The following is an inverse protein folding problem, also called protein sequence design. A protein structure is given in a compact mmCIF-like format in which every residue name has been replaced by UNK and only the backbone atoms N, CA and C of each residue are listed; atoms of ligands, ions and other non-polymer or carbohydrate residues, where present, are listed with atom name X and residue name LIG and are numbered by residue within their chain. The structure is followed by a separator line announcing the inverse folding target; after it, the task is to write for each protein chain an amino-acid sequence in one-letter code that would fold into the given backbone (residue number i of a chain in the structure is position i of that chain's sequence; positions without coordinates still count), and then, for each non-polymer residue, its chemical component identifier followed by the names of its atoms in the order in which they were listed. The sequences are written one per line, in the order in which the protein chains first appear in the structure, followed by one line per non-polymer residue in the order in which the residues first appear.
data_IF_415902204616
#
_entry.id   IF_415902204616
#
_cell.length_a   1.000
_cell.length_b   1.000
_cell.length_c   1.000
_cell.angle_alpha   90.00
_cell.angle_beta   90.00
_cell.angle_gamma   90.00
#
_symmetry.space_group_name_H-M   'P 1'
#
loop_
_entity.id
_entity.type
_entity.pdbx_description
1 polymer ?
#
# COMPACT_ATOMS: atom_id res chain seq x y z
N UNK A 1 -4.93 23.35 1.22
CA UNK A 1 -4.02 23.70 2.14
C UNK A 1 -2.92 22.55 1.92
N UNK A 2 -1.18 23.24 2.32
CA UNK A 2 -0.37 22.18 2.07
C UNK A 2 0.04 21.92 3.74
N UNK A 3 0.54 20.96 4.05
CA UNK A 3 0.93 20.83 5.49
C UNK A 3 2.41 19.81 5.21
N UNK A 4 3.73 20.25 5.93
CA UNK A 4 4.70 19.76 5.88
C UNK A 4 5.11 18.77 6.96
N UNK A 5 4.91 17.53 7.26
CA UNK A 5 5.63 16.75 8.36
C UNK A 5 6.69 16.44 8.50
N UNK A 6 7.47 17.63 9.02
CA UNK A 6 8.82 17.23 9.50
C UNK A 6 8.92 15.70 9.98
N UNK A 7 9.96 14.89 9.84
CA UNK A 7 10.42 13.74 10.77
C UNK A 7 12.27 13.92 10.87
N UNK A 8 12.44 13.42 12.00
CA UNK A 8 13.98 13.63 12.26
C UNK A 8 14.74 12.92 11.53
N UNK A 9 14.78 12.00 11.53
CA UNK A 9 15.62 11.01 9.81
C UNK A 9 14.53 9.87 9.12
N UNK A 10 15.07 9.58 8.10
CA UNK A 10 14.33 8.90 7.32
C UNK A 10 14.37 6.88 8.37
N UNK A 11 12.81 6.81 8.57
CA UNK A 11 12.84 5.68 9.70
C UNK A 11 12.16 4.75 8.58
N UNK A 12 11.81 4.97 7.46
CA UNK A 12 10.88 3.94 6.49
C UNK A 12 9.83 4.20 5.86
N UNK A 13 9.11 4.08 4.66
CA UNK A 13 7.58 3.90 3.92
C UNK A 13 6.89 3.72 4.85
N UNK A 14 6.80 2.77 5.78
CA UNK A 14 5.59 2.64 6.56
C UNK A 14 5.59 3.22 7.58
N UNK A 15 6.42 3.70 8.52
CA UNK A 15 6.41 5.05 9.64
C UNK A 15 5.70 6.23 8.85
N UNK A 16 6.32 6.43 7.78
CA UNK A 16 5.58 7.77 7.66
C UNK A 16 4.37 7.98 6.73
N UNK A 17 3.78 6.51 6.49
CA UNK A 17 2.10 6.78 6.31
C UNK A 17 1.88 6.53 7.97
N UNK A 18 2.12 6.05 8.87
CA UNK A 18 1.51 5.85 9.97
C UNK A 18 1.50 7.22 10.50
N UNK A 19 2.78 7.78 10.85
CA UNK A 19 2.68 9.40 11.11
C UNK A 19 2.01 10.52 10.53
N UNK A 20 1.72 10.52 9.19
CA UNK A 20 1.23 11.31 8.41
C UNK A 20 -0.44 10.56 8.64
N UNK A 21 -1.09 9.88 8.86
CA UNK A 21 -2.38 9.07 9.06
C UNK A 21 -2.49 9.51 10.84
N UNK A 22 -1.61 9.32 11.34
CA UNK A 22 -1.88 10.13 13.08
C UNK A 22 -2.35 11.08 12.97
N UNK A 23 -0.77 12.23 12.55
CA UNK A 23 -1.27 13.45 12.19
C UNK A 23 -2.78 14.10 11.42
N UNK A 24 -2.97 13.11 10.39
CA UNK A 24 -4.27 13.76 9.55
C UNK A 24 -5.59 13.67 10.66
N UNK A 25 -5.74 12.48 11.36
CA UNK A 25 -7.03 11.89 11.79
C UNK A 25 -6.97 13.29 12.92
N UNK A 26 -5.72 13.89 13.84
CA UNK A 26 -5.86 14.65 15.05
C UNK A 26 -6.15 15.85 14.65
N UNK A 27 -5.76 16.35 13.07
CA UNK A 27 -5.60 17.84 12.43
C UNK A 27 -7.03 18.09 11.64
N UNK A 28 -7.70 17.40 11.19
CA UNK A 28 -8.12 17.19 9.75
C UNK A 28 -9.76 16.31 10.00
N UNK A 29 -10.75 17.06 9.42
CA UNK A 29 -11.78 16.84 8.97
C UNK A 29 -11.83 15.80 8.05
N UNK A 30 -12.13 14.90 7.52
CA UNK A 30 -11.95 13.85 6.37
C UNK A 30 -12.66 12.66 6.23
N UNK A 31 -13.03 12.69 5.06
CA UNK A 31 -13.37 11.33 4.78
C UNK A 31 -13.03 10.12 4.65
N UNK A 32 -12.05 10.61 3.31
CA UNK A 32 -11.44 9.56 2.36
C UNK A 32 -9.58 9.92 2.47
N UNK A 33 -9.02 9.33 2.70
CA UNK A 33 -7.50 9.88 2.42
C UNK A 33 -6.70 9.21 1.65
N UNK A 34 -6.24 9.83 0.79
CA UNK A 34 -5.11 9.02 -1.07
C UNK A 34 -3.35 9.18 -0.24
N UNK A 35 -3.82 7.81 -0.34
CA UNK A 35 -1.49 7.54 -0.30
C UNK A 35 -1.37 8.16 -1.80
N UNK A 36 -0.33 8.13 -1.78
CA UNK A 36 0.54 8.54 -3.79
C UNK A 36 1.82 8.97 -3.44
N UNK A 37 2.83 8.33 -4.49
CA UNK A 37 4.22 8.87 -4.88
C UNK A 37 4.38 10.21 -5.27
N UNK A 38 4.66 11.10 -5.00
CA UNK A 38 5.52 12.90 -5.74
C UNK A 38 6.06 12.08 -6.39
N UNK A 39 6.50 11.42 -6.69
CA UNK A 39 7.44 11.39 -8.24
C UNK A 39 6.70 11.25 -9.45
N UNK A 40 5.18 11.67 -10.00
CA UNK A 40 5.01 11.74 -10.95
C UNK A 40 4.53 9.87 -11.37
N UNK A 41 5.02 9.01 -10.93
CA UNK A 41 4.46 7.63 -11.49
C UNK A 41 2.87 7.35 -11.36
N UNK A 42 1.77 8.17 -10.09
CA UNK A 42 0.68 8.04 -10.05
C UNK A 42 0.42 9.41 -10.68
N UNK A 43 -0.59 9.07 -11.74
CA UNK A 43 -1.11 10.29 -12.10
C UNK A 43 -2.60 11.53 -11.41
N UNK A 44 -2.53 12.32 -11.00
CA UNK A 44 -3.51 12.87 -10.28
C UNK A 44 -4.89 12.39 -10.81
N UNK A 45 -4.74 12.71 -12.12
CA UNK A 45 -6.85 12.02 -12.71
C UNK A 45 -7.27 11.05 -12.17
N UNK A 46 -6.42 9.95 -11.69
CA UNK A 46 -6.77 8.77 -11.23
C UNK A 46 -7.07 8.83 -9.98
N UNK A 47 -6.78 9.80 -8.85
CA UNK A 47 -7.68 9.56 -7.85
C UNK A 47 -9.14 10.00 -7.47
N UNK A 48 -9.55 10.46 -8.91
CA UNK A 48 -10.90 10.31 -8.65
C UNK A 48 -11.48 9.02 -8.75
N UNK A 49 -11.08 8.07 -9.69
CA UNK A 49 -11.76 6.74 -10.15
C UNK A 49 -11.55 6.02 -8.24
N UNK A 50 -10.48 6.22 -7.86
CA UNK A 50 -10.26 5.77 -6.56
C UNK A 50 -11.36 6.35 -5.45
N UNK A 51 -11.28 7.21 -5.17
CA UNK A 51 -12.18 8.62 -4.73
C UNK A 51 -13.75 8.02 -4.75
N UNK A 52 -14.25 7.43 -6.40
CA UNK A 52 -15.45 6.76 -6.68
C UNK A 52 -15.66 5.86 -5.83
N UNK A 53 -14.44 4.83 -5.85
CA UNK A 53 -15.31 3.49 -5.20
C UNK A 53 -15.02 3.60 -3.82
N UNK A 54 -14.45 4.01 -3.15
CA UNK A 54 -14.37 4.83 -1.92
C UNK A 54 -15.98 4.93 -1.43
N UNK A 55 -16.66 6.40 -2.51
CA UNK A 55 -17.91 6.61 -2.40
C UNK A 55 -19.03 5.25 -2.69
N UNK A 56 -18.76 3.94 -3.34
CA UNK A 56 -19.46 3.04 -3.39
C UNK A 56 -19.33 2.05 -2.49
N UNK A 57 -19.62 2.20 -1.53
CA UNK A 57 -19.37 1.19 -0.09
C UNK A 57 -18.01 0.59 0.35
N UNK A 58 -16.76 1.08 -0.68
CA UNK A 58 -15.43 0.31 -0.44
C UNK A 58 -14.76 0.80 0.64
N UNK A 59 -14.00 0.18 1.42
CA UNK A 59 -13.20 0.51 2.55
C UNK A 59 -12.10 1.07 2.14
N UNK A 60 -11.53 0.43 1.21
CA UNK A 60 -10.11 0.97 0.20
C UNK A 60 -9.90 0.09 -0.79
N UNK A 61 -9.63 1.05 -1.88
CA UNK A 61 -9.79 1.40 -3.28
C UNK A 61 -8.31 1.51 -3.63
N UNK A 62 -7.54 0.53 -4.40
CA UNK A 62 -5.90 -0.04 -4.82
C UNK A 62 -6.11 0.27 -6.21
N UNK A 63 -5.08 1.34 -6.56
CA UNK A 63 -5.16 1.12 -7.91
C UNK A 63 -4.26 0.08 -8.37
N UNK A 64 -4.53 -0.39 -9.57
CA UNK A 64 -3.48 -1.98 -9.56
C UNK A 64 -3.29 -1.89 -11.25
N UNK A 65 -2.26 -2.38 -11.71
CA UNK A 65 -1.58 -2.59 -12.50
C UNK A 65 -1.86 -4.05 -13.14
N UNK A 66 -2.37 -4.82 -12.49
CA UNK A 66 -2.51 -6.15 -12.75
C UNK A 66 -3.88 -6.66 -13.52
N UNK A 67 -4.61 -5.79 -12.89
CA UNK A 67 -6.63 -5.84 -13.25
C UNK A 67 -6.51 -5.44 -14.83
N UNK A 68 -7.30 -5.96 -15.66
CA UNK A 68 -7.74 -5.52 -16.71
C UNK A 68 -8.20 -3.90 -17.22
N UNK A 69 -7.59 -3.10 -17.91
CA UNK A 69 -7.30 -1.96 -18.32
C UNK A 69 -6.31 -1.42 -16.90
N UNK A 70 -5.64 -2.22 -16.32
CA UNK A 70 -4.44 -1.85 -15.40
C UNK A 70 -3.31 -2.11 -16.57
N UNK A 71 -2.03 -1.29 -16.48
CA UNK A 71 -0.79 -1.45 -17.19
C UNK A 71 0.55 -0.83 -16.13
N UNK A 72 1.78 -0.95 -16.75
CA UNK A 72 2.85 -0.83 -16.39
C UNK A 72 3.68 -0.28 -17.42
N UNK A 73 3.72 1.27 -17.57
CA UNK A 73 4.18 1.52 -19.15
C UNK A 73 6.04 1.93 -18.97
N UNK A 74 6.87 1.08 -20.18
CA UNK A 74 8.34 1.31 -19.97
C UNK A 74 8.86 0.78 -19.10
N UNK A 75 8.12 -0.32 -18.20
CA UNK A 75 9.03 -0.95 -17.30
C UNK A 75 9.84 -1.94 -18.07
N UNK A 76 11.01 -2.46 -17.59
CA UNK A 76 11.91 -3.39 -17.90
C UNK A 76 11.00 -4.79 -17.43
N UNK A 77 11.10 -5.72 -18.83
CA UNK A 77 10.76 -7.19 -18.59
C UNK A 77 10.82 -7.59 -16.89
N UNK A 78 12.26 -7.42 -16.32
CA UNK A 78 12.41 -8.14 -15.30
C UNK A 78 11.76 -7.85 -14.47
N UNK A 79 11.81 -6.51 -14.19
CA UNK A 79 10.87 -5.52 -13.16
C UNK A 79 9.49 -5.79 -13.18
N UNK A 80 8.91 -6.14 -14.40
CA UNK A 80 7.53 -6.76 -14.66
C UNK A 80 7.51 -7.81 -13.56
N UNK A 81 8.67 -9.40 -14.22
CA UNK A 81 8.48 -10.54 -13.70
C UNK A 81 8.84 -10.56 -12.21
N UNK A 82 9.27 -9.25 -11.28
CA UNK A 82 10.15 -9.67 -10.21
C UNK A 82 8.75 -9.28 -9.66
N UNK A 83 8.07 -8.02 -9.94
CA UNK A 83 6.56 -7.52 -9.34
C UNK A 83 5.99 -9.19 -9.69
N UNK A 84 5.57 -9.55 -10.21
CA UNK A 84 4.49 -10.80 -10.38
C UNK A 84 4.86 -11.56 -9.76
N UNK A 85 5.86 -11.83 -9.43
CA UNK A 85 6.56 -12.94 -8.35
C UNK A 85 6.34 -12.78 -6.85
N UNK A 86 6.54 -11.32 -6.85
CA UNK A 86 6.21 -11.01 -5.36
C UNK A 86 4.55 -10.61 -4.83
N UNK A 87 3.77 -10.35 -6.05
CA UNK A 87 2.31 -10.09 -5.66
C UNK A 87 2.22 -12.28 -5.66
N UNK A 88 2.23 -12.76 -6.64
CA UNK A 88 1.96 -14.00 -6.62
C UNK A 88 2.17 -14.83 -5.60
N UNK A 89 3.83 -14.78 -4.87
CA UNK A 89 3.74 -15.26 -3.59
C UNK A 89 2.99 -14.56 -1.90
N UNK A 90 2.60 -13.20 -1.90
CA UNK A 90 2.14 -12.57 -1.65
C UNK A 90 0.65 -12.84 -1.11
N UNK A 91 -0.09 -13.43 -2.65
CA UNK A 91 -1.59 -13.90 -2.46
C UNK A 91 -1.05 -15.00 -1.88
N UNK A 92 -0.33 -16.22 -2.40
CA UNK A 92 -0.41 -17.56 -1.85
C UNK A 92 -0.10 -17.59 -0.27
N UNK A 93 0.76 -17.25 -0.13
CA UNK A 93 1.47 -17.10 1.64
C UNK A 93 0.36 -16.06 2.77
N UNK A 94 -0.29 -15.20 2.09
CA UNK A 94 -1.16 -14.32 2.99
C UNK A 94 -2.42 -14.67 2.83
N UNK A 95 -2.82 -15.20 1.54
CA UNK A 95 -4.38 -15.54 1.19
C UNK A 95 -5.15 -13.93 0.75
N UNK A 96 -3.87 -13.10 0.39
CA UNK A 96 -4.82 -11.49 0.03
C UNK A 96 -5.39 -11.79 -1.29
N UNK A 97 -6.64 -11.36 -1.29
CA UNK A 97 -7.40 -11.26 -2.47
C UNK A 97 -7.13 -9.85 -3.49
N UNK A 98 -6.02 -9.91 -3.80
CA UNK A 98 -5.23 -8.50 -4.88
C UNK A 98 -4.68 -8.18 -5.51
N UNK A 99 -4.85 -8.45 -6.75
CA UNK A 99 -3.88 -8.57 -7.92
C UNK A 99 -2.61 -7.96 -7.78
N UNK A 100 -2.60 -6.64 -7.31
CA UNK A 100 -1.64 -5.70 -7.01
C UNK A 100 -1.11 -5.25 -5.94
N UNK A 101 -0.99 -6.36 -4.85
CA UNK A 101 -0.79 -5.94 -3.30
C UNK A 101 0.24 -4.64 -3.16
N UNK A 102 0.98 -4.83 -4.14
CA UNK A 102 2.55 -3.82 -3.78
C UNK A 102 2.25 -2.49 -4.25
N UNK A 103 0.79 -1.66 -4.73
CA UNK A 103 0.84 -0.71 -5.10
C UNK A 103 0.86 0.19 -3.69
N UNK A 104 1.33 1.20 -4.13
CA UNK A 104 1.41 2.36 -3.03
C UNK A 104 0.25 3.19 -3.44
N UNK A 105 -0.46 3.43 -4.24
CA UNK A 105 -1.57 4.08 -4.33
C UNK A 105 -2.80 3.76 -4.38
N UNK A 106 -3.58 4.31 -3.30
CA UNK A 106 -4.45 3.88 -2.45
C UNK A 106 -5.72 5.30 -2.14
N UNK A 107 -6.73 4.67 -2.32
CA UNK A 107 -7.65 5.68 -1.41
C UNK A 107 -8.27 4.84 -0.09
N UNK A 108 -8.20 5.43 0.83
CA UNK A 108 -8.63 4.77 2.02
C UNK A 108 -9.62 5.43 3.11
N UNK A 109 -10.86 5.02 3.11
CA UNK A 109 -11.82 5.32 3.96
C UNK A 109 -11.60 5.76 5.56
N UNK A 110 -11.88 6.74 6.15
CA UNK A 110 -11.66 7.12 7.44
C UNK A 110 -11.80 6.14 8.83
N UNK A 111 -12.82 5.48 8.43
CA UNK A 111 -12.53 3.85 9.36
C UNK A 111 -11.30 2.56 9.33
N UNK A 112 -11.11 3.24 8.03
CA UNK A 112 -10.19 2.25 7.77
C UNK A 112 -8.84 2.31 7.91
N UNK A 113 -8.22 3.38 7.96
CA UNK A 113 -7.61 3.87 8.24
C UNK A 113 -7.34 4.44 9.94
N UNK A 114 -8.27 4.32 11.00
CA UNK A 114 -8.69 4.30 12.04
C UNK A 114 -8.26 2.94 12.42
N UNK A 115 -8.99 1.87 11.87
CA UNK A 115 -8.92 0.45 12.36
C UNK A 115 -7.26 0.10 12.26
N UNK A 116 -6.19 0.58 11.00
CA UNK A 116 -5.59 -0.01 10.56
C UNK A 116 -4.25 0.55 11.60
N UNK A 117 -4.38 1.55 12.19
CA UNK A 117 -3.88 2.30 13.66
C UNK A 117 -3.72 1.80 14.94
N UNK A 118 -4.76 0.97 14.97
CA UNK A 118 -4.61 -0.31 16.05
C UNK A 118 -3.74 -1.16 15.83
N UNK A 119 -3.13 -1.36 14.72
CA UNK A 119 -2.10 -2.14 14.90
C UNK A 119 -0.79 -2.03 15.05
N UNK A 120 -0.04 -2.68 15.08
CA UNK A 120 1.62 -2.29 14.86
C UNK A 120 2.24 -2.83 13.53
N UNK A 121 2.40 -1.93 13.06
CA UNK A 121 3.14 -1.91 11.48
C UNK A 121 4.92 -2.41 11.92
N UNK A 122 5.12 -3.44 11.48
CA UNK A 122 6.27 -3.91 11.91
C UNK A 122 7.24 -3.91 10.71
N UNK A 123 6.75 -3.84 9.24
CA UNK A 123 7.44 -3.58 7.87
C UNK A 123 8.22 -2.51 7.81
N UNK A 124 9.10 -2.18 7.38
CA UNK A 124 10.20 -1.09 6.39
C UNK A 124 10.06 -1.43 5.32
N UNK A 125 9.82 0.04 4.60
CA UNK A 125 9.89 0.66 3.20
C UNK A 125 8.65 -0.39 2.44
N UNK A 126 9.11 -0.95 1.33
CA UNK A 126 7.97 -1.33 0.39
C UNK A 126 6.93 -2.17 1.13
N UNK A 127 7.20 -3.27 1.93
CA UNK A 127 6.78 -4.39 2.32
C UNK A 127 5.55 -4.29 3.48
N UNK A 128 5.45 -2.38 4.03
CA UNK A 128 4.03 -1.56 4.38
C UNK A 128 2.86 -1.75 3.48
N UNK A 129 3.08 -1.81 1.94
CA UNK A 129 1.92 -2.11 1.56
C UNK A 129 1.37 -3.27 1.66
N UNK A 130 2.25 -4.67 2.02
CA UNK A 130 1.56 -6.07 2.10
C UNK A 130 1.01 -6.02 3.14
N UNK A 131 1.54 -5.35 4.30
CA UNK A 131 1.28 -5.91 5.94
C UNK A 131 0.01 -4.50 5.92
N UNK A 132 -0.42 -3.96 5.14
CA UNK A 132 -1.42 -2.99 5.30
C UNK A 132 -2.43 -3.79 5.00
N UNK A 133 -2.30 -4.25 3.91
CA UNK A 133 -3.71 -4.74 3.11
C UNK A 133 -4.08 -6.07 3.59
N UNK A 134 -2.62 -6.91 4.07
CA UNK A 134 -3.59 -8.36 4.81
C UNK A 134 -4.26 -7.49 6.16
N UNK A 135 -3.52 -6.49 7.07
CA UNK A 135 -4.47 -6.03 8.25
C UNK A 135 -5.78 -5.98 7.58
N UNK A 136 -5.81 -5.01 6.33
CA UNK A 136 -7.43 -4.96 5.78
C UNK A 136 -8.34 -5.66 5.89
N UNK A 137 -7.30 -7.03 4.82
CA UNK A 137 -8.50 -8.40 4.76
C UNK A 137 -8.82 -9.01 5.80
N UNK A 138 -8.06 -9.25 7.16
CA UNK A 138 -8.00 -9.60 7.65
C UNK A 138 -8.97 -9.08 8.94
N UNK A 139 -9.25 -7.83 9.01
CA UNK A 139 -10.13 -7.45 10.21
C UNK A 139 -11.74 -7.01 8.89
N UNK A 140 -11.68 -7.80 7.99
CA UNK A 140 -12.90 -7.97 7.10
C UNK A 140 -13.60 -6.54 6.57
N UNK A 141 -12.10 -5.73 5.77
CA UNK A 141 -13.16 -4.70 5.28
C UNK A 141 -12.64 -4.62 3.29
N UNK A 142 -13.48 -3.65 2.62
CA UNK A 142 -13.94 -4.55 1.62
C UNK A 142 -12.47 -3.97 0.80
N UNK A 143 -11.94 -4.41 0.01
CA UNK A 143 -11.12 -4.01 -1.07
C UNK A 143 -11.35 -4.05 -1.93
N UNK A 144 -11.32 -3.14 -2.77
CA UNK A 144 -11.53 -2.80 -4.46
C UNK A 144 -10.49 -2.59 -5.17
N UNK A 145 -10.28 -3.39 -6.21
CA UNK A 145 -9.05 -2.52 -7.68
C UNK A 145 -9.47 -1.74 -8.35
N UNK A 146 -8.80 -0.71 -8.55
CA UNK A 146 -9.25 0.08 -9.70
C UNK A 146 -8.63 0.03 -10.36
N UNK A 147 -8.31 -0.18 -12.14
CA UNK A 147 -7.27 -0.43 -13.12
C UNK A 147 -6.54 1.14 -13.43
N UNK A 148 -5.20 1.28 -13.30
CA UNK A 148 -4.50 2.67 -13.70
C UNK A 148 -3.39 2.53 -14.88
N UNK A 149 -3.26 3.29 -15.39
CA UNK A 149 -1.77 2.95 -15.92
C UNK A 149 -0.20 3.71 -15.35
N UNK A 150 0.52 2.69 -14.80
CA UNK A 150 1.74 3.23 -13.82
C UNK A 150 2.43 4.29 -15.07
N UNK A 151 3.07 4.97 -14.74
CA UNK A 151 3.93 5.64 -16.21
C UNK A 151 5.45 5.85 -15.26
N UNK A 152 6.61 5.35 -16.07
CA UNK A 152 7.45 5.87 -15.34
C UNK A 152 8.22 6.64 -14.86
N UNK A 153 9.31 6.74 -13.64
CA UNK A 153 9.15 8.07 -13.19
C UNK A 153 10.08 9.05 -13.80
N UNK A 154 10.17 10.53 -13.32
CA UNK A 154 10.39 11.46 -14.60
C UNK A 154 11.79 11.51 -13.67
N UNK A 155 11.97 11.26 -12.45
CA UNK A 155 13.71 11.02 -11.80
C UNK A 155 13.73 9.79 -11.21
N UNK A 156 14.74 9.77 -10.60
CA UNK A 156 15.31 8.33 -9.81
C UNK A 156 15.50 7.25 -10.30
N UNK A 157 16.51 6.63 -9.42
CA UNK A 157 16.68 5.18 -9.87
C UNK A 157 16.21 4.39 -9.16
N UNK A 158 15.32 2.96 -9.98
CA UNK A 158 14.75 1.73 -9.22
C UNK A 158 15.61 1.05 -8.12
N UNK A 159 15.48 1.01 -7.12
CA UNK A 159 16.54 0.55 -5.79
C UNK A 159 15.72 -1.02 -5.70
N UNK A 160 15.69 -1.58 -6.46
CA UNK A 160 15.86 -3.02 -6.48
C UNK A 160 16.70 -3.60 -6.74
N UNK A 161 17.37 -4.11 -5.15
CA UNK A 161 18.53 -4.92 -5.55
C UNK A 161 17.83 -6.50 -5.34
N UNK A 162 19.06 -7.29 -5.30
CA UNK A 162 18.57 -8.81 -5.03
C UNK A 162 18.52 -8.88 -3.01
N UNK A 163 18.97 -8.31 -2.54
CA UNK A 163 18.89 -8.33 -0.94
C UNK A 163 17.39 -8.05 -0.58
N UNK A 164 16.57 -6.90 -1.64
CA UNK A 164 15.47 -6.50 -1.29
C UNK A 164 14.46 -7.53 -1.20
N UNK A 165 14.72 -8.47 -2.80
CA UNK A 165 13.88 -9.85 -2.99
C UNK A 165 14.07 -10.81 -2.04
N UNK A 166 15.66 -11.16 -1.44
CA UNK A 166 15.43 -11.81 -0.31
C UNK A 166 14.82 -11.43 1.16
N UNK A 167 14.68 -10.26 1.39
CA UNK A 167 14.18 -9.69 2.46
C UNK A 167 12.82 -9.65 2.33
N UNK A 168 12.09 -9.49 1.14
CA UNK A 168 10.74 -9.46 1.14
C UNK A 168 10.08 -11.21 1.61
N UNK A 169 10.68 -12.08 0.82
CA UNK A 169 10.82 -13.46 0.81
C UNK A 169 10.75 -13.60 2.61
N UNK A 170 11.91 -13.43 3.15
CA UNK A 170 11.90 -13.58 4.67
C UNK A 170 10.50 -13.02 5.44
N UNK A 171 10.42 -11.55 5.29
CA UNK A 171 9.32 -10.64 5.26
C UNK A 171 8.14 -11.91 5.42
N UNK A 172 7.82 -12.17 4.21
CA UNK A 172 6.45 -13.04 4.06
C UNK A 172 6.33 -14.41 4.60
N UNK A 173 7.43 -14.74 5.16
CA UNK A 173 7.58 -16.02 5.78
C UNK A 173 7.14 -15.81 7.36
N UNK A 174 7.38 -14.82 7.47
CA UNK A 174 7.78 -14.33 8.89
C UNK A 174 5.91 -13.44 9.07
N UNK A 175 5.41 -13.29 7.86
CA UNK A 175 3.99 -12.53 7.97
C UNK A 175 3.41 -13.82 7.86
N UNK A 176 3.37 -14.75 7.35
CA UNK A 176 2.60 -16.08 7.68
C UNK A 176 2.65 -16.79 8.33
N UNK A 177 3.65 -16.57 9.08
CA UNK A 177 3.92 -18.03 10.65
C UNK A 177 3.95 -16.90 11.32
N UNK A 178 3.50 -15.54 11.41
CA UNK A 178 2.97 -14.99 12.66
C UNK A 178 1.35 -15.00 12.75
N UNK A 179 1.26 -14.98 11.75
CA UNK A 179 -0.47 -14.77 11.19
C UNK A 179 -0.51 -13.30 11.72
N UNK A 180 -1.25 -13.06 10.34
CA UNK A 180 -1.91 -11.25 10.72
C UNK A 180 -3.07 -11.47 11.88
N UNK A 181 -2.57 -11.58 12.93
CA UNK A 181 -3.44 -11.96 14.03
C UNK A 181 -4.05 -10.33 14.84
N UNK A 182 -5.29 -9.56 14.58
CA UNK A 182 -5.51 -8.80 15.16
C UNK A 182 -4.99 -8.75 16.50
N UNK A 183 -5.10 -10.00 17.39
CA UNK A 183 -5.03 -9.91 18.72
C UNK A 183 -3.30 -9.59 19.18
N UNK A 184 -2.31 -10.13 18.31
CA UNK A 184 -1.50 -10.30 18.69
C UNK A 184 -0.55 -8.85 18.44
N UNK A 185 -1.44 -7.79 17.17
CA UNK A 185 -0.34 -6.68 16.67
C UNK A 185 -1.38 -5.65 17.02
N UNK A 186 -2.51 -5.62 18.22
CA UNK A 186 -2.80 -4.44 18.74
C UNK A 186 -1.96 -3.46 19.37
N UNK A 187 -2.03 -2.38 19.08
CA UNK A 187 -0.94 -0.96 20.19
C UNK A 187 -1.96 -1.48 21.32
N UNK A 188 -1.32 -1.52 22.21
CA UNK A 188 -1.77 -1.77 24.30
C UNK A 188 -1.64 0.24 24.23
#
# INVERSE_FOLDING_TARGET
QIYLLKRPRKLGLGSAYIDGFTWALSNLSFDIIVQMDADFSHQPIDIVKLVNAIQNNVDVAVASRYIESGKSNKWPWHRKLISRVANFLSHIMLGINVKDITSGFRAINRKAVQELLKYKINSRGYFYQVESLAIYQDIGLSIMEVPYVFEARLSGKAKLSIWEIFRFAVFLVKLSLSGVNPKTSKIK
#
